data_IF_460182280938
#
_entry.id   IF_460182280938
#
_cell.length_a   1.000
_cell.length_b   1.000
_cell.length_c   1.000
_cell.angle_alpha   90.00
_cell.angle_beta   90.00
_cell.angle_gamma   90.00
#
_symmetry.space_group_name_H-M   'P 1'
#
loop_
_entity.id
_entity.type
_entity.pdbx_description
1 polymer ?
#
# COMPACT_ATOMS: atom_id res chain seq x y z
N UNK A 1 2.70 23.44 2.65
CA UNK A 1 2.73 21.67 2.43
C UNK A 1 2.31 21.71 4.09
N UNK A 2 1.18 20.81 4.40
CA UNK A 2 1.46 20.31 5.70
C UNK A 2 2.67 19.25 5.83
N UNK A 3 2.86 19.21 7.13
CA UNK A 3 4.29 18.32 7.16
C UNK A 3 3.99 17.10 7.62
N UNK A 4 4.15 15.89 6.58
CA UNK A 4 4.39 14.54 7.09
C UNK A 4 5.06 14.30 8.70
N UNK A 5 4.29 13.81 9.38
CA UNK A 5 4.29 12.88 10.75
C UNK A 5 6.00 12.10 10.01
N UNK A 6 6.59 11.83 11.68
CA UNK A 6 8.02 11.26 11.56
C UNK A 6 7.81 10.46 12.25
N UNK A 7 8.80 9.23 12.39
CA UNK A 7 8.57 8.47 13.64
C UNK A 7 8.98 8.86 14.69
N UNK A 8 8.04 8.34 15.61
CA UNK A 8 8.22 8.42 17.14
C UNK A 8 9.34 7.54 18.38
N UNK A 9 9.74 6.45 17.70
CA UNK A 9 9.98 5.78 18.72
C UNK A 9 11.50 5.59 18.07
N UNK A 10 12.56 4.87 18.71
CA UNK A 10 13.88 5.25 18.42
C UNK A 10 14.53 4.38 16.87
N UNK A 11 15.34 4.71 16.49
CA UNK A 11 16.02 4.65 15.22
C UNK A 11 16.75 2.72 15.16
N UNK A 12 15.77 2.06 14.62
CA UNK A 12 15.90 0.92 14.15
C UNK A 12 16.86 0.59 12.92
N UNK A 13 16.45 -0.59 12.16
CA UNK A 13 16.91 -0.61 11.08
C UNK A 13 15.81 -1.48 10.36
N UNK A 14 15.00 -0.96 9.07
CA UNK A 14 13.99 -1.14 8.12
C UNK A 14 14.40 -2.16 6.96
N UNK A 15 13.81 -3.23 6.79
CA UNK A 15 13.97 -3.95 5.49
C UNK A 15 12.57 -4.00 4.41
N UNK A 16 13.04 -3.56 3.66
CA UNK A 16 11.61 -3.70 2.56
C UNK A 16 12.04 -4.80 1.86
N UNK A 17 10.93 -5.61 1.71
CA UNK A 17 10.81 -6.88 0.60
C UNK A 17 9.93 -6.00 -0.98
N UNK A 18 10.22 -5.62 -1.51
CA UNK A 18 10.20 -4.70 -2.84
C UNK A 18 10.32 -3.31 -2.31
N UNK A 19 11.34 -2.20 -2.63
CA UNK A 19 11.06 -0.74 -2.35
C UNK A 19 10.04 -0.44 -3.54
N UNK A 20 9.32 -0.22 -3.88
CA UNK A 20 8.12 0.36 -4.99
C UNK A 20 7.94 1.61 -4.06
N UNK A 21 6.80 1.89 -5.17
CA UNK A 21 6.70 3.64 -5.14
C UNK A 21 5.90 3.48 -3.01
N UNK A 22 4.96 2.85 -2.87
CA UNK A 22 4.44 3.35 -1.72
C UNK A 22 5.41 2.84 -0.68
N UNK A 23 6.42 2.11 -0.56
CA UNK A 23 7.84 1.60 0.35
C UNK A 23 8.60 2.69 0.49
N UNK A 24 8.98 3.21 -0.46
CA UNK A 24 10.10 4.44 -0.90
C UNK A 24 9.49 5.86 -0.32
N UNK A 25 8.29 6.13 0.24
CA UNK A 25 7.76 7.00 0.79
C UNK A 25 8.40 7.05 2.37
N UNK A 26 7.90 5.95 2.60
CA UNK A 26 8.22 5.16 4.25
C UNK A 26 9.65 5.38 4.00
N UNK A 27 10.23 5.01 3.31
CA UNK A 27 12.34 4.68 3.52
C UNK A 27 12.48 5.71 3.35
N UNK A 28 12.18 7.35 2.72
CA UNK A 28 12.85 8.40 2.76
C UNK A 28 12.21 9.27 4.02
N UNK A 29 11.06 8.83 4.51
CA UNK A 29 10.95 9.43 6.10
C UNK A 29 11.61 8.87 7.28
N UNK A 30 12.00 7.38 7.05
CA UNK A 30 13.00 6.47 7.93
C UNK A 30 14.31 6.91 8.55
N UNK A 31 14.95 6.84 7.12
CA UNK A 31 16.20 7.95 6.37
C UNK A 31 16.30 8.78 7.32
N UNK A 32 15.58 10.10 6.58
CA UNK A 32 15.69 11.39 7.47
C UNK A 32 15.89 11.39 9.04
N UNK A 33 15.26 10.20 9.21
CA UNK A 33 14.74 10.20 11.24
C UNK A 33 15.73 9.38 11.65
N UNK A 34 17.25 9.15 10.73
CA UNK A 34 18.50 8.34 11.33
C UNK A 34 17.89 6.94 11.36
N UNK A 35 17.15 6.36 11.01
CA UNK A 35 16.92 4.95 10.36
C UNK A 35 18.02 4.25 9.24
N UNK A 36 18.73 3.39 9.30
CA UNK A 36 19.02 2.34 8.98
C UNK A 36 17.85 1.51 7.61
N UNK A 37 18.28 1.74 6.31
CA UNK A 37 17.00 1.46 5.67
C UNK A 37 17.86 0.67 4.53
N UNK A 38 17.49 -1.01 4.36
CA UNK A 38 17.54 -1.72 3.40
C UNK A 38 16.09 -1.94 2.40
N UNK A 39 16.11 -2.54 1.19
CA UNK A 39 15.47 -3.23 0.52
C UNK A 39 15.74 -4.32 -0.90
N UNK A 40 14.53 -4.30 -1.02
CA UNK A 40 14.74 -5.77 -2.32
C UNK A 40 14.45 -5.24 -3.80
N UNK A 41 15.24 -5.35 -4.83
CA UNK A 41 15.20 -5.55 -6.18
C UNK A 41 15.44 -6.80 -7.28
N UNK A 42 14.72 -6.30 -8.31
CA UNK A 42 15.09 -7.55 -9.37
C UNK A 42 15.74 -7.50 -9.93
N UNK A 43 16.29 -6.94 -10.06
CA UNK A 43 17.48 -6.12 -10.96
C UNK A 43 18.98 -5.55 -10.71
N UNK A 44 20.13 -5.89 -11.06
CA UNK A 44 21.46 -5.13 -10.34
C UNK A 44 21.13 -4.16 -10.29
N UNK A 45 20.63 -3.32 -11.61
CA UNK A 45 20.37 -2.13 -12.03
C UNK A 45 19.63 -1.42 -10.80
N UNK A 46 18.43 -2.16 -10.19
CA UNK A 46 17.58 -1.01 -9.67
C UNK A 46 18.07 -1.39 -7.95
N UNK A 47 18.69 -2.38 -7.42
CA UNK A 47 19.86 -2.64 -6.36
C UNK A 47 21.38 -1.26 -6.17
N UNK A 48 21.57 -0.70 -7.69
CA UNK A 48 22.40 0.26 -7.89
C UNK A 48 21.85 1.89 -7.54
N UNK A 49 20.53 1.52 -7.97
CA UNK A 49 19.94 2.85 -7.71
C UNK A 49 19.82 2.78 -6.26
N UNK A 50 19.01 2.00 -5.21
CA UNK A 50 18.97 1.94 -4.12
C UNK A 50 20.05 2.36 -3.27
N UNK A 51 21.32 1.60 -3.53
CA UNK A 51 22.94 2.06 -2.95
C UNK A 51 23.04 3.55 -3.44
N UNK A 52 22.96 4.44 -4.57
CA UNK A 52 23.01 5.51 -4.55
C UNK A 52 22.39 6.34 -3.89
N UNK A 53 20.67 5.83 -3.26
CA UNK A 53 20.05 6.84 -2.85
C UNK A 53 20.34 6.29 -1.15
N UNK A 54 21.62 5.70 -0.81
CA UNK A 54 21.82 5.67 0.58
C UNK A 54 21.17 4.26 1.29
N UNK A 55 20.37 3.56 0.12
CA UNK A 55 19.99 2.22 0.83
C UNK A 55 20.49 1.04 0.90
N UNK A 56 20.89 0.62 1.24
CA UNK A 56 21.28 -1.04 1.26
C UNK A 56 20.52 -2.15 0.44
N UNK A 57 20.91 -2.29 -0.79
CA UNK A 57 20.16 -2.96 -1.75
C UNK A 57 20.45 -4.57 -1.72
N UNK A 58 19.30 -5.15 -2.02
CA UNK A 58 19.78 -7.23 -2.04
C UNK A 58 19.14 -7.69 -3.14
N UNK A 59 19.51 -8.15 -3.93
CA UNK A 59 18.85 -9.04 -4.91
C UNK A 59 17.49 -10.18 -4.97
N UNK A 60 16.54 -9.88 -4.69
CA UNK A 60 15.54 -10.71 -4.55
C UNK A 60 14.32 -10.95 -5.59
N UNK A 61 14.32 -11.76 -6.13
CA UNK A 61 12.99 -11.79 -7.14
C UNK A 61 11.88 -12.57 -6.77
N UNK A 62 12.23 -13.24 -5.77
CA UNK A 62 11.08 -14.10 -5.18
C UNK A 62 11.12 -15.70 -5.41
N UNK A 63 12.56 -15.67 -6.00
CA UNK A 63 12.33 -17.44 -6.68
C UNK A 63 13.48 -17.83 -5.53
N UNK A 64 14.32 -17.80 -4.89
CA UNK A 64 15.25 -17.90 -3.75
C UNK A 64 15.81 -16.76 -2.82
N UNK A 65 16.41 -17.41 -1.40
CA UNK A 65 16.85 -17.00 -0.64
C UNK A 65 17.98 -16.14 -1.04
N UNK A 66 17.64 -14.10 -0.57
CA UNK A 66 18.97 -13.14 -0.55
C UNK A 66 20.05 -14.24 -0.49
N UNK A 67 20.86 -14.06 -0.94
CA UNK A 67 22.71 -14.09 -0.90
C UNK A 67 23.23 -14.07 0.16
N UNK A 68 23.13 -14.42 1.01
CA UNK A 68 23.78 -14.44 2.32
C UNK A 68 22.43 -13.97 3.19
N UNK A 69 21.44 -14.55 3.23
CA UNK A 69 20.39 -14.08 3.49
C UNK A 69 20.81 -13.35 5.48
N UNK A 70 21.68 -14.59 6.14
CA UNK A 70 21.51 -14.46 7.69
C UNK A 70 22.68 -13.10 7.37
N UNK A 71 23.23 -12.22 7.12
CA UNK A 71 24.05 -11.40 7.28
C UNK A 71 23.18 -10.28 6.57
N UNK A 72 22.09 -10.15 5.12
CA UNK A 72 21.25 -9.19 4.99
C UNK A 72 20.39 -8.75 5.99
N UNK A 73 19.66 -9.93 6.83
CA UNK A 73 18.68 -9.91 7.68
C UNK A 73 19.27 -9.34 8.95
N UNK A 74 20.71 -9.68 9.82
CA UNK A 74 21.32 -9.19 10.98
C UNK A 74 21.14 -7.73 11.41
N UNK A 75 19.99 -7.86 12.63
CA UNK A 75 20.08 -6.45 13.38
C UNK A 75 18.23 -5.72 12.38
N UNK A 76 17.98 -6.45 11.63
CA UNK A 76 16.66 -5.95 11.00
C UNK A 76 15.82 -5.80 12.00
N UNK A 77 15.55 -4.92 12.33
CA UNK A 77 13.73 -4.60 13.86
C UNK A 77 12.59 -4.84 12.65
N UNK A 78 12.30 -4.13 11.65
CA UNK A 78 11.41 -3.70 11.48
C UNK A 78 11.20 -4.54 9.60
N UNK A 79 10.21 -5.39 9.49
CA UNK A 79 10.48 -5.48 7.94
C UNK A 79 9.06 -5.08 7.41
N UNK A 80 8.78 -4.58 5.95
CA UNK A 80 7.70 -4.88 5.09
C UNK A 80 7.71 -5.26 4.08
N UNK A 81 6.78 -5.87 3.66
CA UNK A 81 6.75 -6.52 2.85
C UNK A 81 5.22 -5.92 1.77
N UNK A 82 6.05 -5.61 0.48
CA UNK A 82 4.86 -5.01 -0.40
C UNK A 82 5.08 -5.98 -1.69
N UNK A 83 5.77 -7.12 -1.57
CA UNK A 83 5.21 -7.88 -3.00
C UNK A 83 4.54 -8.63 -3.18
N UNK A 84 3.64 -8.76 -3.75
CA UNK A 84 2.41 -9.32 -4.53
C UNK A 84 2.59 -11.15 -4.47
N UNK A 85 1.55 -11.56 -3.55
CA UNK A 85 1.93 -12.94 -3.41
C UNK A 85 1.77 -13.50 -4.97
N UNK A 86 2.19 -14.78 -4.95
CA UNK A 86 1.92 -15.65 -6.50
C UNK A 86 1.22 -16.74 -5.64
N UNK A 87 0.98 -17.74 -6.44
CA UNK A 87 0.44 -19.03 -6.70
C UNK A 87 0.63 -19.71 -5.51
N UNK A 88 1.74 -19.60 -5.35
CA UNK A 88 2.75 -20.23 -4.08
C UNK A 88 2.31 -19.71 -2.67
N UNK A 89 2.73 -18.42 -2.21
CA UNK A 89 2.21 -17.75 -1.72
C UNK A 89 3.23 -16.21 -1.86
N UNK A 90 3.28 -15.28 -0.10
CA UNK A 90 4.45 -14.72 0.10
C UNK A 90 5.77 -14.87 -0.33
N UNK A 91 6.20 -14.49 -1.16
CA UNK A 91 7.51 -14.74 -1.73
C UNK A 91 8.62 -14.83 -0.40
N UNK A 92 8.52 -13.19 -0.20
CA UNK A 92 9.35 -13.19 1.65
C UNK A 92 9.27 -14.36 2.29
N UNK A 93 8.18 -15.02 2.79
CA UNK A 93 7.79 -15.83 3.69
C UNK A 93 8.16 -17.16 3.20
N UNK A 94 8.15 -17.95 1.96
CA UNK A 94 8.47 -19.00 1.53
C UNK A 94 9.85 -19.01 1.49
N UNK A 95 10.91 -18.30 1.43
CA UNK A 95 12.49 -18.60 1.34
C UNK A 95 12.69 -17.38 3.03
N UNK A 96 12.70 -16.65 3.51
CA UNK A 96 12.96 -16.18 4.70
C UNK A 96 12.31 -16.07 5.78
N UNK A 97 11.14 -17.19 6.37
CA UNK A 97 9.97 -17.49 7.26
C UNK A 97 10.82 -17.66 8.57
N UNK A 98 12.15 -18.90 8.09
CA UNK A 98 12.70 -19.30 8.82
C UNK A 98 14.11 -18.34 9.38
N UNK A 99 14.61 -17.82 8.72
CA UNK A 99 15.80 -16.11 9.00
C UNK A 99 14.62 -15.36 9.90
N UNK A 100 14.03 -14.85 9.79
CA UNK A 100 12.91 -14.05 10.50
C UNK A 100 12.72 -14.56 11.76
N UNK A 101 12.37 -15.84 11.73
CA UNK A 101 11.63 -16.40 13.08
C UNK A 101 12.83 -16.37 13.95
N UNK A 102 13.91 -16.83 13.87
CA UNK A 102 15.23 -17.17 14.60
C UNK A 102 16.07 -15.59 15.11
N UNK A 103 15.13 -14.20 14.02
CA UNK A 103 15.44 -13.05 14.66
C UNK A 103 15.54 -12.54 16.26
N UNK A 104 16.48 -12.22 16.93
CA UNK A 104 16.20 -11.63 18.09
C UNK A 104 16.14 -10.59 17.77
N UNK A 105 16.34 -9.73 16.99
CA UNK A 105 16.20 -8.26 16.76
C UNK A 105 14.52 -7.81 16.13
N UNK A 106 13.94 -8.58 15.43
CA UNK A 106 13.23 -8.20 14.62
C UNK A 106 11.86 -8.20 15.88
N UNK A 107 11.14 -6.77 15.62
CA UNK A 107 10.27 -6.84 16.26
C UNK A 107 8.40 -6.44 15.86
N UNK A 108 8.70 -6.27 14.42
CA UNK A 108 7.23 -5.45 13.91
C UNK A 108 7.43 -6.27 12.52
N UNK A 109 6.47 -6.75 11.65
CA UNK A 109 6.61 -6.87 10.46
C UNK A 109 5.03 -6.07 10.06
N UNK A 110 5.03 -5.52 8.92
CA UNK A 110 3.87 -5.14 8.00
C UNK A 110 3.55 -5.80 6.87
N UNK A 111 2.86 -6.79 6.53
CA UNK A 111 2.52 -6.85 5.23
C UNK A 111 1.47 -5.59 4.68
N UNK A 112 1.55 -5.45 3.64
CA UNK A 112 0.64 -4.56 2.64
C UNK A 112 -0.07 -5.32 1.63
N UNK A 113 -0.81 -5.79 2.08
CA UNK A 113 -2.49 -5.79 1.46
C UNK A 113 -3.28 -5.11 0.67
N UNK A 114 -4.37 -5.77 0.24
CA UNK A 114 -5.47 -4.85 -0.49
C UNK A 114 -6.61 -5.34 -0.23
N UNK A 115 -7.90 -4.71 -0.23
CA UNK A 115 -9.69 -4.56 0.19
C UNK A 115 -10.16 -5.49 -1.01
N UNK A 116 -9.31 -6.38 -1.67
CA UNK A 116 -9.87 -7.66 -2.82
C UNK A 116 -9.87 -8.92 -1.91
N UNK A 117 -9.80 -8.56 -0.57
CA UNK A 117 -9.97 -9.83 0.08
C UNK A 117 -11.13 -9.71 0.65
N UNK A 118 -11.88 -8.65 0.61
CA UNK A 118 -13.50 -8.34 1.21
C UNK A 118 -13.94 -9.36 -0.04
N UNK A 119 -13.75 -9.00 -1.38
CA UNK A 119 -14.79 -9.86 -2.76
C UNK A 119 -16.01 -8.03 -2.51
N UNK A 120 -16.77 -8.85 -3.14
CA UNK A 120 -18.26 -7.69 -3.42
C UNK A 120 -19.11 -7.42 -2.17
N UNK A 121 -19.94 -6.60 -1.55
CA UNK A 121 -20.41 -6.34 -0.66
C UNK A 121 -21.71 -5.65 -1.63
N UNK A 122 -21.99 -5.52 -2.42
CA UNK A 122 -22.71 -4.29 -3.39
C UNK A 122 -23.37 -2.87 -2.87
N UNK A 123 -21.58 -2.50 -2.53
CA UNK A 123 -21.53 -1.00 -1.77
C UNK A 123 -21.81 -0.76 -0.61
N UNK A 124 -22.15 -1.63 0.24
CA UNK A 124 -22.40 -1.84 1.50
C UNK A 124 -20.73 -1.82 2.13
N UNK A 125 -20.59 -1.56 3.79
CA UNK A 125 -19.45 -1.82 4.53
C UNK A 125 -18.68 -3.19 4.42
N UNK A 126 -16.95 -2.80 4.53
CA UNK A 126 -16.38 -3.86 5.30
C UNK A 126 -15.34 -3.33 5.97
N UNK A 127 -15.65 -4.35 7.44
CA UNK A 127 -15.01 -3.87 8.43
C UNK A 127 -13.50 -5.24 8.40
N UNK A 128 -12.36 -4.41 9.79
CA UNK A 128 -11.58 -5.32 9.59
C UNK A 128 -11.99 -6.43 10.58
N UNK A 129 -12.70 -7.22 11.29
CA UNK A 129 -13.16 -8.28 11.94
C UNK A 129 -13.84 -9.48 10.95
N UNK A 130 -14.16 -8.55 9.98
CA UNK A 130 -14.84 -9.55 8.68
C UNK A 130 -14.26 -10.62 8.39
N UNK A 131 -14.00 -11.90 8.27
CA UNK A 131 -13.69 -12.77 7.10
C UNK A 131 -13.41 -12.45 5.79
N UNK A 132 -11.99 -12.49 5.49
CA UNK A 132 -12.42 -12.37 3.95
C UNK A 132 -12.60 -13.56 3.28
N UNK A 133 -13.90 -13.00 2.41
CA UNK A 133 -14.16 -13.76 1.25
C UNK A 133 -14.16 -13.12 -0.66
N UNK A 134 -12.89 -13.33 -0.62
CA UNK A 134 -12.45 -12.94 -1.72
C UNK A 134 -13.17 -13.34 -3.17
N UNK A 135 -13.76 -12.81 -3.64
CA UNK A 135 -14.34 -13.11 -5.47
C UNK A 135 -13.26 -13.81 -6.23
N UNK A 136 -12.19 -12.93 -6.53
CA UNK A 136 -10.85 -12.58 -7.45
C UNK A 136 -9.89 -13.42 -7.03
N UNK A 137 -9.10 -14.55 -8.22
CA UNK A 137 -7.87 -15.17 -7.80
C UNK A 137 -6.71 -14.51 -7.26
N UNK A 138 -6.86 -13.29 -7.47
CA UNK A 138 -5.52 -12.43 -6.93
C UNK A 138 -6.47 -11.59 -5.37
N UNK A 139 -7.51 -11.75 -5.28
CA UNK A 139 -7.92 -12.02 -3.51
C UNK A 139 -7.76 -12.78 -2.87
N UNK A 140 -8.13 -14.34 -3.16
CA UNK A 140 -7.81 -15.35 -2.94
C UNK A 140 -6.07 -15.33 -2.42
N UNK A 141 -5.30 -15.37 -3.25
CA UNK A 141 -3.91 -15.16 -3.06
C UNK A 141 -3.42 -14.56 -1.97
N UNK A 142 -4.43 -13.49 -2.12
CA UNK A 142 -4.22 -12.28 -1.01
C UNK A 142 -4.64 -12.48 0.45
N UNK A 143 -6.00 -12.78 0.82
CA UNK A 143 -6.11 -13.70 1.85
C UNK A 143 -5.52 -14.95 2.48
N UNK A 144 -4.74 -15.54 1.93
CA UNK A 144 -4.01 -17.12 2.11
C UNK A 144 -2.40 -16.05 2.82
N UNK A 145 -1.99 -15.25 1.98
CA UNK A 145 -0.70 -14.64 2.51
C UNK A 145 -0.74 -13.87 3.51
N UNK A 146 -2.40 -12.67 3.75
CA UNK A 146 -2.51 -12.49 5.19
C UNK A 146 -2.40 -13.56 6.79
N UNK A 147 -3.15 -14.51 5.54
CA UNK A 147 -3.29 -15.40 6.96
C UNK A 147 -1.89 -16.24 7.22
N UNK A 148 -1.07 -16.58 6.31
CA UNK A 148 0.16 -17.34 6.02
C UNK A 148 1.58 -16.20 7.26
N UNK A 149 1.43 -15.22 6.68
CA UNK A 149 2.18 -14.00 7.35
C UNK A 149 1.68 -13.82 8.81
N UNK A 150 0.60 -13.76 9.48
CA UNK A 150 0.29 -14.25 11.06
C UNK A 150 0.56 -15.02 11.34
N UNK A 151 0.17 -16.56 10.59
CA UNK A 151 0.58 -17.98 11.50
C UNK A 151 1.95 -17.92 11.73
N UNK A 152 2.69 -17.81 10.56
CA UNK A 152 4.30 -17.66 10.86
C UNK A 152 4.85 -17.15 12.16
N UNK A 153 4.18 -16.38 12.76
CA UNK A 153 5.02 -15.45 13.47
C UNK A 153 3.90 -15.33 14.93
N UNK A 154 2.76 -16.45 15.33
CA UNK A 154 2.22 -16.95 16.27
C UNK A 154 2.98 -17.41 17.29
N UNK A 155 2.87 -17.16 18.44
CA UNK A 155 3.55 -17.66 19.84
C UNK A 155 5.18 -16.52 19.94
N UNK A 156 5.12 -15.87 19.12
CA UNK A 156 6.83 -15.03 18.95
C UNK A 156 6.23 -13.68 19.55
N UNK A 157 7.17 -12.88 19.72
CA UNK A 157 7.07 -11.41 20.20
C UNK A 157 7.17 -10.41 18.82
N UNK A 158 6.80 -11.15 18.14
CA UNK A 158 6.97 -10.13 16.48
C UNK A 158 5.59 -9.72 16.36
N UNK A 159 5.82 -8.63 16.23
CA UNK A 159 4.30 -8.08 15.73
C UNK A 159 3.55 -7.87 14.28
N UNK A 160 3.13 -8.76 13.72
CA UNK A 160 2.79 -9.39 12.46
C UNK A 160 1.46 -7.86 12.49
N UNK A 161 1.60 -7.24 11.44
CA UNK A 161 0.41 -6.24 10.92
C UNK A 161 0.08 -6.36 9.50
N UNK A 162 -1.32 -5.88 9.56
CA UNK A 162 -2.12 -6.73 8.06
C UNK A 162 -2.76 -5.10 7.87
N UNK A 163 -2.18 -4.34 6.17
CA UNK A 163 -2.98 -3.26 6.11
C UNK A 163 -3.42 -3.49 4.43
N UNK A 164 -4.63 -3.30 4.65
CA UNK A 164 -5.54 -3.77 3.34
C UNK A 164 -5.42 -2.32 2.75
N UNK A 165 -4.30 -1.90 1.85
CA UNK A 165 -4.65 -0.62 1.44
C UNK A 165 -5.30 -0.53 -0.23
N UNK A 166 -6.31 0.58 0.06
CA UNK A 166 -7.00 0.96 -0.84
C UNK A 166 -6.33 1.51 -2.20
N UNK A 167 -7.07 2.09 -3.42
CA UNK A 167 -6.30 2.37 -4.21
C UNK A 167 -5.56 3.95 -4.21
N UNK A 168 -4.31 3.21 -4.46
CA UNK A 168 -3.15 4.31 -4.24
C UNK A 168 -3.17 5.69 -5.12
N UNK A 169 -3.06 6.24 -4.86
CA UNK A 169 -2.63 7.61 -5.33
C UNK A 169 -1.78 8.88 -4.81
N UNK A 170 -0.98 9.56 -5.50
CA UNK A 170 -0.23 10.51 -5.17
C UNK A 170 1.12 11.28 -6.28
N UNK A 171 1.75 12.13 -5.79
CA UNK A 171 2.80 12.20 -6.59
C UNK A 171 3.46 11.44 -7.53
N UNK A 172 3.64 12.26 -8.98
CA UNK A 172 4.25 11.24 -10.03
C UNK A 172 3.47 10.42 -10.90
N UNK A 173 4.19 10.38 -12.35
CA UNK A 173 3.77 10.14 -13.52
C UNK A 173 2.75 8.72 -13.31
N UNK A 174 1.50 9.31 -14.02
CA UNK A 174 0.54 7.86 -14.38
C UNK A 174 0.17 7.67 -12.57
N UNK A 175 -0.19 8.57 -11.19
CA UNK A 175 -0.18 8.11 -10.44
C UNK A 175 -1.90 8.71 -9.86
N UNK A 176 -1.80 9.53 -10.20
CA UNK A 176 -2.73 10.75 -10.09
C UNK A 176 -3.81 11.49 -11.52
N UNK A 177 -5.29 11.58 -11.38
CA UNK A 177 -6.36 12.00 -12.04
C UNK A 177 -5.75 12.85 -12.97
N UNK A 178 -4.69 14.19 -12.33
CA UNK A 178 -4.39 15.39 -13.21
C UNK A 178 -3.04 14.73 -14.27
N UNK A 179 -2.02 14.04 -13.85
CA UNK A 179 -1.44 13.80 -15.33
C UNK A 179 -2.31 12.59 -16.03
N UNK A 180 -3.28 12.09 -15.58
CA UNK A 180 -3.92 11.12 -16.92
C UNK A 180 -5.22 12.20 -17.82
N UNK A 181 -5.03 13.57 -17.27
CA UNK A 181 -5.81 14.12 -18.13
C UNK A 181 -4.71 14.55 -18.80
N UNK A 182 -3.78 15.36 -18.51
CA UNK A 182 -2.25 16.10 -19.17
C UNK A 182 -1.95 15.05 -20.33
N UNK A 183 -2.01 13.61 -20.09
CA UNK A 183 -1.75 12.77 -21.10
C UNK A 183 -2.40 12.15 -21.94
N UNK A 184 -3.82 13.44 -21.65
CA UNK A 184 -5.05 12.84 -22.76
C UNK A 184 -5.39 11.45 -22.29
N UNK A 185 -5.06 10.42 -21.29
CA UNK A 185 -5.48 8.95 -21.17
C UNK A 185 -6.58 8.88 -19.90
N UNK A 186 -7.21 10.11 -19.04
CA UNK A 186 -8.11 10.01 -18.48
C UNK A 186 -9.59 9.64 -18.98
N UNK A 187 -10.38 8.86 -18.40
CA UNK A 187 -11.49 8.06 -18.78
C UNK A 187 -12.23 8.11 -17.25
N UNK A 188 -13.66 8.33 -17.92
CA UNK A 188 -14.69 8.36 -16.32
C UNK A 188 -15.83 7.24 -17.25
N UNK A 189 -15.65 6.36 -16.21
CA UNK A 189 -16.85 4.95 -16.54
C UNK A 189 -17.50 4.87 -15.48
N UNK A 190 -18.80 5.16 -16.20
CA UNK A 190 -20.17 5.23 -15.20
C UNK A 190 -20.50 3.93 -15.49
N UNK A 191 -20.51 3.50 -13.95
CA UNK A 191 -21.37 2.60 -13.56
C UNK A 191 -22.20 2.74 -11.94
N UNK A 192 -23.66 2.64 -12.39
CA UNK A 192 -24.50 3.38 -10.77
C UNK A 192 -24.03 2.15 -9.80
N UNK A 193 -23.77 3.23 -8.90
CA UNK A 193 -23.60 2.76 -7.06
C UNK A 193 -22.66 2.18 -7.12
N UNK A 194 -21.55 2.48 -8.49
CA UNK A 194 -19.93 2.17 -8.30
C UNK A 194 -19.01 2.93 -7.38
N UNK A 195 -18.44 2.50 -6.68
CA UNK A 195 -17.47 3.38 -5.88
C UNK A 195 -16.08 3.02 -5.72
N UNK A 196 -15.21 3.65 -5.60
CA UNK A 196 -13.58 2.94 -5.38
C UNK A 196 -13.07 3.74 -3.62
N UNK A 197 -12.58 3.00 -3.13
CA UNK A 197 -11.83 3.56 -1.80
C UNK A 197 -10.60 4.00 -2.37
N UNK A 198 -9.57 5.06 -1.50
CA UNK A 198 -8.18 5.65 -1.97
C UNK A 198 -8.00 5.99 -1.06
N UNK A 199 -6.51 6.21 -1.09
CA UNK A 199 -5.73 6.61 -0.44
C UNK A 199 -4.44 7.57 -0.62
N UNK A 200 -3.95 8.30 -0.56
CA UNK A 200 -2.85 9.33 -0.64
C UNK A 200 -1.76 8.25 -0.36
N UNK A 201 -0.33 8.10 -1.07
CA UNK A 201 0.62 7.31 -0.78
C UNK A 201 1.36 7.97 0.93
N UNK A 202 1.26 9.38 0.60
CA UNK A 202 2.10 9.82 2.32
C UNK A 202 1.46 9.22 3.19
N UNK A 203 -0.15 9.34 3.08
CA UNK A 203 -0.91 8.64 4.86
C UNK A 203 -0.70 7.15 5.13
N UNK A 204 -0.16 6.21 3.51
CA UNK A 204 0.02 4.87 3.98
C UNK A 204 1.55 4.84 5.06
N UNK A 205 2.25 5.65 4.92
CA UNK A 205 3.51 5.86 5.33
C UNK A 205 3.39 6.58 6.63
N UNK A 206 2.67 6.95 6.74
CA UNK A 206 1.85 8.04 8.34
C UNK A 206 1.31 6.70 8.78
N UNK A 207 0.36 6.06 8.73
CA UNK A 207 -0.20 4.74 8.69
C UNK A 207 0.57 4.00 9.41
N UNK A 208 1.55 3.39 8.48
CA UNK A 208 3.30 2.57 8.88
C UNK A 208 3.88 2.97 9.72
N UNK A 209 4.09 4.14 9.99
CA UNK A 209 4.58 4.44 11.35
C UNK A 209 3.69 4.58 12.65
N UNK A 210 2.33 5.15 12.91
CA UNK A 210 1.33 4.80 13.63
C UNK A 210 1.64 3.65 14.42
N UNK A 211 1.81 2.77 12.83
CA UNK A 211 1.71 1.02 13.71
C UNK A 211 2.87 0.40 14.31
N UNK A 212 4.40 0.91 13.55
CA UNK A 212 5.21 0.48 14.24
C UNK A 212 5.23 0.90 15.49
N UNK A 213 5.37 1.99 16.23
CA UNK A 213 5.26 2.79 17.63
C UNK A 213 4.00 1.98 18.14
N UNK A 214 2.77 1.31 17.85
CA UNK A 214 2.15 0.47 18.50
C UNK A 214 1.63 -0.99 17.73
N UNK A 215 2.75 -1.54 18.24
CA UNK A 215 3.15 -3.10 17.60
C UNK A 215 1.87 -3.60 18.16
N UNK A 216 1.14 -4.40 17.50
CA UNK A 216 -0.21 -5.46 17.83
C UNK A 216 -0.34 -6.70 16.79
N UNK A 217 0.55 -8.04 17.49
CA UNK A 217 0.50 -9.05 16.70
C UNK A 217 -1.29 -9.52 16.31
N UNK A 218 -1.39 -9.85 15.16
CA UNK A 218 -2.93 -10.25 14.74
C UNK A 218 -3.74 -8.65 13.85
N UNK A 219 -2.75 -7.36 14.06
CA UNK A 219 -3.82 -6.18 13.98
C UNK A 219 -4.01 -6.26 12.49
N UNK A 220 -5.10 -6.00 12.23
CA UNK A 220 -5.29 -5.89 10.57
C UNK A 220 -6.15 -4.19 10.74
N UNK A 221 -5.66 -3.41 9.68
CA UNK A 221 -6.00 -1.80 9.41
C UNK A 221 -6.67 -2.10 7.86
N UNK A 222 -7.84 -1.51 7.64
CA UNK A 222 -8.14 -1.10 6.40
C UNK A 222 -7.38 0.53 6.29
N UNK A 223 -7.00 0.88 5.39
CA UNK A 223 -6.14 1.91 4.62
C UNK A 223 -6.86 2.75 3.59
N UNK A 224 -7.80 3.45 3.60
CA UNK A 224 -8.17 4.14 2.99
C UNK A 224 -8.74 5.92 3.39
N UNK A 225 -8.70 6.93 2.38
CA UNK A 225 -9.27 8.44 2.84
C UNK A 225 -10.76 8.27 3.19
N UNK A 226 -11.49 8.77 3.48
CA UNK A 226 -12.62 9.20 4.47
C UNK A 226 -14.00 8.78 3.16
N UNK A 227 -13.30 9.05 2.02
CA UNK A 227 -14.78 9.44 1.39
C UNK A 227 -14.25 8.18 -0.24
N UNK A 228 -15.26 7.00 0.19
CA UNK A 228 -15.58 5.98 -1.37
C UNK A 228 -16.16 6.99 -2.44
N UNK A 229 -15.97 6.77 -3.34
CA UNK A 229 -16.19 7.63 -4.53
C UNK A 229 -16.56 7.16 -5.39
N UNK A 230 -17.66 7.25 -6.27
CA UNK A 230 -17.54 7.33 -7.90
C UNK A 230 -15.94 7.33 -8.66
N UNK A 231 -15.90 6.17 -9.82
CA UNK A 231 -14.39 6.81 -10.57
C UNK A 231 -14.09 7.77 -11.17
N UNK A 232 -15.07 8.57 -11.73
CA UNK A 232 -15.11 10.12 -12.21
C UNK A 232 -14.79 11.39 -11.30
N UNK A 233 -15.63 10.99 -10.10
CA UNK A 233 -15.60 12.47 -9.20
C UNK A 233 -13.94 12.47 -9.26
N UNK A 234 -12.91 11.92 -8.99
CA UNK A 234 -11.44 12.56 -8.71
C UNK A 234 -11.09 13.27 -10.39
N UNK A 235 -11.83 12.34 -11.51
CA UNK A 235 -11.33 13.10 -12.92
C UNK A 235 -11.69 14.46 -13.10
N UNK A 236 -12.94 14.67 -12.34
CA UNK A 236 -13.73 15.64 -12.39
C UNK A 236 -12.97 16.98 -11.88
N UNK A 237 -12.99 16.75 -11.09
CA UNK A 237 -12.45 17.75 -9.97
C UNK A 237 -10.96 17.97 -10.53
N UNK A 238 -10.05 16.75 -11.01
CA UNK A 238 -8.83 17.15 -11.25
C UNK A 238 -8.82 18.16 -12.67
N UNK A 239 -9.76 18.13 -13.74
CA UNK A 239 -10.13 18.94 -14.84
C UNK A 239 -10.25 20.05 -14.29
N UNK A 240 -11.49 20.17 -13.08
CA UNK A 240 -11.65 21.87 -12.61
C UNK A 240 -10.33 22.35 -12.12
N UNK A 241 -9.54 22.10 -11.56
CA UNK A 241 -7.85 22.25 -11.02
C UNK A 241 -6.98 22.69 -12.36
N UNK A 242 -7.56 21.94 -13.48
CA UNK A 242 -6.63 22.36 -14.73
C UNK A 242 -7.12 23.10 -15.95
N UNK A 243 -8.35 23.94 -15.32
CA UNK A 243 -9.09 24.63 -15.99
C UNK A 243 -9.66 24.15 -17.77
N UNK A 244 -10.13 23.06 -17.39
CA UNK A 244 -10.39 22.07 -18.74
C UNK A 244 -11.70 21.16 -18.70
N UNK A 245 -12.45 20.83 -19.30
CA UNK A 245 -13.54 20.16 -19.80
C UNK A 245 -13.08 18.62 -19.46
N UNK A 246 -13.87 18.43 -18.44
CA UNK A 246 -13.76 16.00 -18.03
C UNK A 246 -14.19 15.81 -19.35
N UNK A 247 -13.35 14.19 -19.38
CA UNK A 247 -13.80 13.39 -20.57
C UNK A 247 -15.21 13.14 -21.06
N UNK A 248 -16.21 13.23 -21.56
CA UNK A 248 -17.58 12.94 -21.41
C UNK A 248 -17.65 11.02 -20.93
N UNK A 249 -18.48 10.97 -19.83
CA UNK A 249 -18.78 9.39 -18.96
C UNK A 249 -18.78 8.65 -20.39
N UNK A 250 -18.35 7.15 -20.38
CA UNK A 250 -18.39 6.19 -20.95
C UNK A 250 -19.42 5.19 -19.58
N UNK A 251 -20.87 4.53 -20.63
CA UNK A 251 -21.49 3.64 -20.39
C UNK A 251 -20.22 2.36 -19.91
N UNK A 252 -20.37 1.74 -18.29
CA UNK A 252 -19.49 0.48 -18.15
C UNK A 252 -19.95 -0.53 -19.23
N UNK A 253 -20.87 -0.77 -19.47
CA UNK A 253 -21.30 -2.03 -20.54
C UNK A 253 -20.77 -1.78 -21.95
N UNK A 254 -20.88 -0.20 -22.65
CA UNK A 254 -20.18 0.10 -23.76
C UNK A 254 -18.69 -0.47 -24.16
N UNK A 255 -18.29 0.41 -22.36
CA UNK A 255 -16.62 0.39 -21.84
C UNK A 255 -15.40 -0.48 -22.53
N UNK A 256 -14.85 -0.05 -23.05
CA UNK A 256 -13.81 -1.17 -24.12
C UNK A 256 -12.53 -1.35 -22.93
N UNK A 257 -12.82 -1.80 -21.64
CA UNK A 257 -11.93 -2.05 -20.65
C UNK A 257 -11.25 -3.57 -20.81
N UNK A 258 -10.07 -3.48 -20.25
CA UNK A 258 -9.30 -4.65 -20.27
C UNK A 258 -9.92 -5.64 -19.31
N UNK A 259 -9.62 -7.18 -19.20
CA UNK A 259 -9.95 -7.63 -18.11
C UNK A 259 -9.76 -7.53 -16.97
N UNK A 260 -8.79 -7.16 -16.85
CA UNK A 260 -8.39 -6.30 -15.55
C UNK A 260 -8.93 -5.27 -15.03
N UNK A 261 -9.53 -4.55 -16.17
CA UNK A 261 -9.85 -3.11 -15.53
C UNK A 261 -11.51 -3.53 -15.17
N UNK A 262 -11.59 -4.29 -16.15
CA UNK A 262 -13.25 -5.05 -15.71
C UNK A 262 -13.90 -5.49 -14.47
N UNK A 263 -12.55 -6.55 -13.95
CA UNK A 263 -12.48 -7.44 -12.32
C UNK A 263 -12.67 -5.86 -11.26
N UNK A 264 -11.77 -4.72 -11.44
CA UNK A 264 -12.64 -4.20 -10.67
C UNK A 264 -13.83 -3.42 -10.65
N UNK A 265 -14.73 -3.36 -11.56
CA UNK A 265 -16.21 -3.14 -11.34
C UNK A 265 -16.83 -4.44 -10.78
N UNK A 266 -16.19 -5.17 -10.70
CA UNK A 266 -17.16 -6.62 -10.39
C UNK A 266 -17.45 -6.85 -9.08
N UNK A 267 -16.54 -5.83 -8.19
CA UNK A 267 -16.80 -5.51 -7.03
C UNK A 267 -17.03 -4.19 -6.59
N UNK A 268 -18.29 -3.92 -5.40
CA UNK A 268 -17.90 -2.42 -4.96
C UNK A 268 -18.56 -2.74 -3.15
N UNK A 269 -17.64 -2.12 -2.66
CA UNK A 269 -17.55 -1.85 -1.15
C UNK A 269 -16.95 -0.64 -0.81
N UNK A 270 -17.42 0.05 0.53
CA UNK A 270 -16.87 0.71 1.16
C UNK A 270 -16.07 0.30 2.99
N UNK A 271 -14.87 1.46 2.88
CA UNK A 271 -13.88 0.76 3.92
C UNK A 271 -14.76 1.31 5.18
N UNK A 272 -14.45 0.84 6.07
CA UNK A 272 -14.30 1.31 7.42
C UNK A 272 -12.78 1.44 7.90
N UNK A 273 -12.67 2.74 8.20
CA UNK A 273 -11.16 3.43 8.47
C UNK A 273 -10.97 3.95 10.05
N UNK A 274 -12.35 3.20 10.49
CA UNK A 274 -12.17 4.06 12.25
C UNK A 274 -11.06 3.65 12.81
N UNK A 275 -10.71 2.45 13.08
CA UNK A 275 -9.77 1.61 13.56
C UNK A 275 -8.16 2.32 13.79
N UNK A 276 -8.37 3.32 12.19
CA UNK A 276 -6.72 3.96 12.15
C UNK A 276 -6.89 5.14 13.08
N UNK A 277 -7.86 5.70 13.29
CA UNK A 277 -8.00 6.69 14.30
C UNK A 277 -8.37 5.97 15.43
N UNK A 278 -9.03 5.20 15.86
CA UNK A 278 -8.79 4.37 17.07
C UNK A 278 -7.93 3.76 18.18
N UNK A 279 -7.40 3.09 17.06
CA UNK A 279 -6.21 2.42 17.76
C UNK A 279 -4.81 2.93 17.39
N UNK A 280 -3.89 3.66 16.18
CA UNK A 280 -3.22 3.74 16.02
C UNK A 280 -3.10 6.06 16.09
N UNK A 281 -3.95 6.18 16.81
CA UNK A 281 -4.15 7.55 16.40
C UNK A 281 -4.13 8.37 14.88
N UNK A 282 -4.19 7.25 13.66
CA UNK A 282 -3.97 8.23 13.08
C UNK A 282 -4.66 9.46 12.56
N UNK A 283 -4.28 10.60 12.06
CA UNK A 283 -5.56 11.70 11.41
C UNK A 283 -4.56 11.81 9.83
N UNK A 284 -5.41 11.80 8.99
CA UNK A 284 -4.92 11.71 7.05
C UNK A 284 -4.67 13.18 7.08
N UNK A 285 -3.38 13.19 6.45
CA UNK A 285 -3.09 14.77 5.88
C UNK A 285 -3.78 14.81 4.46
N UNK A 286 -4.20 13.58 3.74
CA UNK A 286 -5.44 14.14 2.72
C UNK A 286 -7.04 13.47 3.05
N UNK A 287 -7.54 13.30 3.87
CA UNK A 287 -8.85 12.93 4.41
C UNK A 287 -9.76 12.20 3.13
N UNK A 288 -9.75 13.56 1.90
CA UNK A 288 -10.09 12.95 0.61
C UNK A 288 -9.87 13.08 -0.83
N UNK A 289 -10.12 12.27 -1.44
CA UNK A 289 -9.23 12.74 -3.16
C UNK A 289 -8.61 14.55 -3.53
N UNK A 290 -9.72 15.18 -2.74
CA UNK A 290 -10.08 16.49 -3.41
C UNK A 290 -8.52 17.37 -2.66
N UNK A 291 -8.15 17.10 -1.25
CA UNK A 291 -6.95 17.72 -0.71
C UNK A 291 -5.92 17.09 -1.05
N UNK A 292 -5.78 16.21 -1.47
CA UNK A 292 -4.48 15.29 -1.91
C UNK A 292 -4.76 15.66 -3.38
N UNK A 293 -5.47 16.05 -4.26
CA UNK A 293 -5.32 16.22 -5.82
C UNK A 293 -4.60 18.09 -5.74
N UNK A 294 -5.52 18.44 -5.02
CA UNK A 294 -5.23 19.76 -4.65
C UNK A 294 -3.48 20.15 -4.39
N UNK A 295 -2.90 19.34 -3.43
CA UNK A 295 -1.76 18.90 -2.55
C UNK A 295 -0.78 19.29 -4.05
N UNK A 296 -1.32 17.91 -4.73
CA UNK A 296 -0.39 17.57 -5.60
C UNK A 296 -0.38 18.69 -7.31
N UNK A 297 -1.79 19.23 -7.40
CA UNK A 297 -1.49 20.50 -7.92
C UNK A 297 -0.94 21.51 -7.71
N UNK A 298 -0.72 21.73 -6.53
CA UNK A 298 -0.26 23.54 -6.14
C UNK A 298 1.56 23.04 -5.77
N UNK A 299 1.58 22.06 -5.27
CA UNK A 299 3.16 21.25 -5.55
C UNK A 299 3.54 21.63 -6.61
N UNK A 300 3.35 21.30 -7.99
CA UNK A 300 3.78 20.98 -9.09
C UNK A 300 4.38 19.97 -8.98
N UNK A 301 4.26 18.88 -8.17
CA UNK A 301 4.78 17.64 -8.56
C UNK A 301 3.49 16.40 -9.00
N UNK A 302 3.65 16.76 -10.62
CA UNK A 302 3.22 16.53 -11.69
C UNK A 302 3.74 15.35 -12.64
#
# INVERSE_FOLDING_TARGET
>A
MTALPQPTIPAGHALFFGLGYTARRLADRLMAAGWRVSGTARSAEKIAALTTSGISGYLFDGTALIAGARAALAGVTHVIDSIPPTAEGAPPLLHHADDLRVSAALRWVGYLSTPAVYGDRAGGTAREDEPPTPGSPRGKRRAAAERAWLDAFEGTEVAVQVFRIAGIYGPGEGRNAIEALRASTARIIDKPGQVFNRIHVDDIGSVLLASMARPRHGGIYNVADDEACPPGDPVVFAAGLLGVEPPAPIDFETAALSPMARGFYAECKRLDTTRLSQELGVRLTYPTYREGLRAIFDAGDL
#
